data_IF_038351181440
#
_entry.id   IF_038351181440
#
_cell.length_a   1.000
_cell.length_b   1.000
_cell.length_c   1.000
_cell.angle_alpha   90.00
_cell.angle_beta   90.00
_cell.angle_gamma   90.00
#
_symmetry.space_group_name_H-M   'P 1'
#
loop_
_entity.id
_entity.type
_entity.pdbx_description
1 polymer ?
#
# COMPACT_ATOMS: atom_id res chain seq x y z
N UNK A 1 -9.20 -35.85 18.26
CA UNK A 1 -8.36 -34.93 19.20
C UNK A 1 -8.33 -33.22 17.55
N UNK A 2 -9.20 -33.16 17.17
CA UNK A 2 -8.73 -32.13 16.22
C UNK A 2 -7.79 -30.59 16.92
N UNK A 3 -6.81 -30.27 15.83
CA UNK A 3 -6.33 -29.09 16.18
C UNK A 3 -7.08 -28.14 16.01
N UNK A 4 -7.52 -27.62 16.71
CA UNK A 4 -7.92 -26.19 17.39
C UNK A 4 -6.85 -24.89 16.87
N UNK A 5 -7.09 -24.33 15.63
CA UNK A 5 -6.42 -23.71 15.13
C UNK A 5 -6.23 -22.55 16.32
N UNK A 6 -5.36 -21.87 16.34
CA UNK A 6 -4.88 -20.92 17.61
C UNK A 6 -5.73 -19.32 16.14
N UNK A 7 -6.75 -18.86 17.18
CA UNK A 7 -7.45 -18.06 16.09
C UNK A 7 -6.66 -16.21 16.67
N UNK A 8 -5.01 -16.33 16.37
CA UNK A 8 -4.63 -15.43 16.69
C UNK A 8 -3.13 -14.55 15.86
N UNK A 9 -3.20 -15.10 15.17
CA UNK A 9 -1.69 -14.78 14.06
C UNK A 9 -2.40 -14.40 13.09
N UNK A 10 -2.48 -12.80 12.60
CA UNK A 10 -2.61 -11.94 11.49
C UNK A 10 -1.12 -12.54 10.33
N UNK A 11 -2.02 -13.29 9.42
CA UNK A 11 -1.06 -13.60 8.30
C UNK A 11 -0.24 -12.05 7.68
N UNK A 12 -0.71 -11.30 7.84
CA UNK A 12 -0.69 -9.97 7.04
C UNK A 12 -0.68 -8.89 8.12
N UNK A 13 1.10 -8.25 8.04
CA UNK A 13 1.77 -7.81 9.20
C UNK A 13 1.35 -6.20 9.27
N UNK A 14 1.28 -5.68 8.26
CA UNK A 14 1.01 -4.50 7.88
C UNK A 14 0.27 -3.88 6.66
N UNK A 15 -0.25 -3.25 6.08
CA UNK A 15 -0.90 -2.28 5.04
C UNK A 15 -0.44 -0.56 5.26
N UNK A 16 0.90 -0.54 4.47
CA UNK A 16 0.80 0.99 4.24
C UNK A 16 0.34 1.94 3.18
N UNK A 17 -0.24 2.89 3.45
CA UNK A 17 -0.15 3.66 2.25
C UNK A 17 0.93 4.66 2.41
N UNK A 18 1.49 5.32 0.85
CA UNK A 18 2.42 6.08 1.08
C UNK A 18 2.06 7.31 -0.10
N UNK A 19 2.44 8.69 0.28
CA UNK A 19 2.68 9.53 -0.86
C UNK A 19 4.05 9.85 -1.18
N UNK A 20 4.33 9.82 -2.40
CA UNK A 20 5.40 10.71 -2.54
C UNK A 20 5.64 12.26 -2.76
N UNK A 21 5.79 13.08 -1.83
CA UNK A 21 5.99 14.20 -1.67
C UNK A 21 7.52 14.79 -2.09
N UNK A 22 7.50 16.26 -1.61
CA UNK A 22 8.87 17.28 -1.97
C UNK A 22 9.90 16.77 -1.06
N UNK A 23 9.82 16.17 0.11
CA UNK A 23 10.32 15.39 1.33
C UNK A 23 10.78 13.77 1.07
N UNK A 24 10.10 13.53 -0.01
CA UNK A 24 10.40 11.57 -0.30
C UNK A 24 9.37 10.85 -0.02
N UNK A 25 9.33 10.01 -0.07
CA UNK A 25 8.51 8.96 0.23
C UNK A 25 7.96 8.91 1.54
N UNK A 26 6.70 9.23 2.02
CA UNK A 26 6.10 9.46 3.14
C UNK A 26 5.27 8.46 3.25
N UNK A 27 4.92 7.89 4.54
CA UNK A 27 3.53 7.09 5.43
C UNK A 27 2.81 7.88 5.64
N UNK A 28 1.11 8.00 5.03
CA UNK A 28 0.26 8.75 4.93
C UNK A 28 -0.46 7.62 5.91
N UNK A 29 -0.96 6.88 6.20
CA UNK A 29 -1.49 6.00 6.69
C UNK A 29 -1.06 4.56 6.65
N UNK A 30 -1.57 3.98 7.71
CA UNK A 30 -0.99 2.28 7.53
C UNK A 30 -2.16 2.06 8.90
N UNK A 31 -1.96 0.28 8.55
CA UNK A 31 -2.69 -0.77 9.61
C UNK A 31 -1.75 -1.90 9.98
N UNK A 32 -2.08 -2.20 11.04
CA UNK A 32 -2.55 -1.62 12.21
C UNK A 32 -1.82 -0.79 12.76
N UNK A 33 -2.77 0.05 13.80
CA UNK A 33 -2.54 1.60 14.41
C UNK A 33 -1.19 1.19 15.23
N UNK A 34 -0.58 2.43 15.78
CA UNK A 34 0.18 2.80 17.05
C UNK A 34 1.05 2.26 17.29
N UNK A 35 2.05 1.83 18.09
CA UNK A 35 3.42 1.19 18.27
C UNK A 35 3.58 -0.24 17.67
N UNK A 36 2.40 -0.92 17.36
CA UNK A 36 3.43 -2.54 16.92
C UNK A 36 3.73 -2.44 15.17
N UNK A 37 3.94 -1.29 14.66
CA UNK A 37 5.34 -1.20 13.33
C UNK A 37 5.71 0.12 13.97
N UNK A 38 6.95 0.50 13.91
CA UNK A 38 8.00 1.50 14.39
C UNK A 38 7.77 2.45 13.02
N UNK A 39 8.20 4.21 13.28
CA UNK A 39 7.67 4.63 12.21
C UNK A 39 9.35 4.75 11.41
N UNK A 40 10.41 4.07 11.54
CA UNK A 40 11.47 3.52 10.57
C UNK A 40 10.75 3.27 9.89
N UNK A 41 10.20 1.85 10.42
CA UNK A 41 9.70 0.32 9.05
C UNK A 41 8.82 1.30 8.45
N UNK A 42 7.63 2.03 8.86
CA UNK A 42 7.42 2.74 7.95
C UNK A 42 7.63 3.16 6.64
N UNK A 43 8.46 4.37 7.15
CA UNK A 43 9.36 4.62 6.27
C UNK A 43 10.33 3.89 5.21
N UNK A 44 10.68 3.13 5.99
CA UNK A 44 11.48 2.16 4.86
C UNK A 44 10.85 1.16 3.95
N UNK A 45 9.30 0.76 4.05
CA UNK A 45 8.12 0.32 3.74
C UNK A 45 7.92 1.48 2.17
N UNK A 46 7.87 2.51 3.03
CA UNK A 46 7.51 3.80 1.79
C UNK A 46 8.36 3.87 0.79
N UNK A 47 9.24 4.31 1.17
CA UNK A 47 11.01 4.58 0.22
C UNK A 47 11.20 3.23 -0.54
N UNK A 48 10.91 2.24 -0.18
CA UNK A 48 11.72 1.03 -1.12
C UNK A 48 10.71 0.66 -1.78
N UNK A 49 9.13 0.80 -1.77
CA UNK A 49 7.98 0.44 -2.39
C UNK A 49 7.90 1.47 -3.52
N UNK A 50 7.96 2.61 -3.25
CA UNK A 50 8.33 3.76 -4.39
C UNK A 50 9.29 3.87 -5.31
N UNK A 51 10.26 3.63 -4.50
CA UNK A 51 11.46 3.81 -5.36
C UNK A 51 11.50 2.78 -6.37
N UNK A 52 11.56 1.20 -6.19
CA UNK A 52 11.62 0.20 -6.90
C UNK A 52 10.59 0.34 -8.06
N UNK A 53 9.33 0.72 -7.77
CA UNK A 53 8.21 0.92 -8.55
C UNK A 53 8.12 2.17 -9.62
N UNK A 54 8.66 3.08 -9.51
CA UNK A 54 9.29 4.26 -10.32
C UNK A 54 10.47 3.97 -11.06
N UNK A 55 11.31 3.11 -10.48
CA UNK A 55 12.85 2.98 -11.25
C UNK A 55 13.61 4.16 -11.41
N UNK A 56 14.32 4.64 -12.26
CA UNK A 56 15.63 5.37 -12.16
C UNK A 56 14.28 6.64 -13.32
N UNK A 57 13.15 6.32 -13.55
CA UNK A 57 12.72 7.56 -14.22
C UNK A 57 11.92 8.89 -13.63
N UNK A 58 12.96 9.48 -12.72
CA UNK A 58 12.33 10.52 -12.22
C UNK A 58 12.64 11.53 -12.91
N UNK A 59 11.93 11.38 -13.74
CA UNK A 59 11.40 12.69 -15.01
C UNK A 59 10.37 13.30 -14.16
N UNK A 60 10.73 14.77 -12.97
CA UNK A 60 9.84 15.33 -12.88
C UNK A 60 8.89 16.00 -13.35
N UNK A 61 9.72 16.39 -14.90
CA UNK A 61 8.89 16.98 -15.90
C UNK A 61 7.46 16.02 -16.25
N UNK A 62 7.48 14.61 -16.38
CA UNK A 62 6.76 13.94 -16.81
C UNK A 62 5.49 14.13 -15.98
N UNK A 63 5.76 14.09 -14.45
CA UNK A 63 4.49 14.27 -13.30
C UNK A 63 3.87 15.03 -13.29
N UNK A 64 4.48 16.28 -13.41
CA UNK A 64 3.60 17.72 -13.39
C UNK A 64 2.70 18.21 -15.07
N UNK A 65 2.80 17.16 -15.82
CA UNK A 65 2.05 17.63 -17.19
C UNK A 65 0.64 17.10 -16.89
N UNK A 66 -0.52 18.26 -16.50
CA UNK A 66 -2.19 18.24 -16.75
C UNK A 66 -2.25 17.17 -17.46
N UNK A 67 -2.27 17.24 -18.76
CA UNK A 67 -2.99 15.84 -19.50
C UNK A 67 -2.29 14.70 -19.12
N UNK A 68 -1.51 14.04 -18.40
CA UNK A 68 -1.67 12.59 -17.35
C UNK A 68 -2.62 12.31 -16.65
N UNK A 69 -3.86 12.39 -17.94
CA UNK A 69 -4.74 11.79 -16.92
C UNK A 69 -4.95 10.25 -17.38
N UNK A 70 -4.47 9.51 -16.15
CA UNK A 70 -4.51 8.09 -15.76
C UNK A 70 -4.43 7.52 -17.54
N UNK A 71 -3.37 6.83 -17.90
CA UNK A 71 -2.66 5.61 -18.49
C UNK A 71 -1.15 5.19 -18.50
N UNK A 72 -0.16 5.46 -17.20
CA UNK A 72 0.55 4.87 -17.41
C UNK A 72 0.96 4.28 -16.09
N UNK A 73 0.33 2.62 -16.44
CA UNK A 73 1.06 1.65 -15.61
C UNK A 73 0.60 1.61 -13.88
N UNK A 74 -0.38 1.51 -14.29
CA UNK A 74 -0.48 0.25 -12.57
C UNK A 74 0.32 -0.83 -11.97
N UNK A 75 1.46 -0.58 -11.38
CA UNK A 75 2.30 -1.50 -11.53
C UNK A 75 2.32 -2.03 -9.95
N UNK A 76 2.69 -3.78 -10.03
CA UNK A 76 2.34 -4.30 -8.92
C UNK A 76 4.31 -4.81 -8.56
N UNK A 77 4.55 -4.84 -7.50
CA UNK A 77 5.95 -5.61 -7.32
C UNK A 77 5.52 -6.35 -6.14
N UNK A 78 6.33 -7.57 -5.35
CA UNK A 78 6.75 -8.22 -4.76
C UNK A 78 8.01 -8.07 -3.93
N UNK A 79 7.96 -7.57 -2.94
CA UNK A 79 9.24 -6.53 -2.46
C UNK A 79 9.78 -7.39 -1.55
N UNK A 80 10.79 -8.07 -1.34
CA UNK A 80 11.29 -8.99 -0.14
C UNK A 80 11.56 -7.38 1.02
N UNK A 81 11.34 -7.74 2.78
CA UNK A 81 12.28 -6.81 3.75
C UNK A 81 12.48 -7.78 4.84
N UNK A 82 13.85 -8.04 4.20
CA UNK A 82 15.02 -9.56 5.12
C UNK A 82 14.56 -8.59 6.15
N UNK A 83 15.39 -7.25 6.98
CA UNK A 83 15.29 -6.68 8.39
C UNK A 83 14.28 -6.90 8.49
N UNK A 84 12.65 -7.41 8.49
CA UNK A 84 11.32 -7.86 9.23
C UNK A 84 11.39 -8.67 9.17
N UNK A 85 11.66 -9.74 8.61
CA UNK A 85 11.01 -11.13 7.98
C UNK A 85 9.65 -10.98 7.32
N UNK A 86 9.74 -10.43 6.37
CA UNK A 86 8.71 -9.78 5.74
C UNK A 86 8.89 -9.82 4.18
N UNK A 87 7.54 -9.99 3.35
CA UNK A 87 7.56 -9.75 2.24
C UNK A 87 6.73 -9.15 1.93
N UNK A 88 6.35 -8.04 0.81
CA UNK A 88 4.91 -7.27 0.48
C UNK A 88 4.70 -7.59 -0.96
N UNK A 89 3.59 -7.05 -1.07
CA UNK A 89 2.98 -6.53 -2.65
C UNK A 89 2.72 -5.03 -1.98
N UNK A 90 3.66 -4.47 -3.45
CA UNK A 90 3.13 -3.10 -3.56
C UNK A 90 2.40 -2.75 -4.53
N UNK A 91 1.47 -1.62 -4.72
CA UNK A 91 0.66 -0.91 -5.82
C UNK A 91 0.72 -0.12 -5.73
N UNK A 92 1.28 0.64 -6.78
CA UNK A 92 1.36 2.03 -6.98
C UNK A 92 0.02 2.40 -8.16
N UNK A 93 0.27 3.82 -8.27
CA UNK A 93 -1.13 4.39 -8.46
C UNK A 93 -0.98 5.85 -8.07
N UNK A 94 -1.62 7.16 -8.95
CA UNK A 94 -1.24 7.94 -9.21
C UNK A 94 -2.38 9.21 -9.09
N UNK A 95 -2.46 10.46 -8.74
CA UNK A 95 -3.79 11.19 -8.66
C UNK A 95 -3.39 12.88 -8.90
N UNK A 96 -4.16 13.85 -9.47
CA UNK A 96 -4.08 15.10 -9.27
C UNK A 96 -4.61 15.21 -8.39
N UNK A 97 -3.36 16.38 -7.06
CA UNK A 97 -4.39 16.62 -6.06
C UNK A 97 -5.08 18.19 -6.51
N UNK A 98 -5.69 19.32 -5.65
CA UNK A 98 -6.38 20.54 -5.68
C UNK A 98 -5.64 21.46 -6.22
N UNK A 99 -4.21 21.44 -5.92
CA UNK A 99 -3.16 22.31 -6.20
C UNK A 99 -2.85 21.90 -7.97
N UNK A 100 -3.21 20.63 -8.66
CA UNK A 100 -2.50 20.73 -9.88
C UNK A 100 -1.17 20.14 -10.46
N UNK A 101 -1.17 19.17 -8.85
CA UNK A 101 0.43 18.68 -8.71
C UNK A 101 -0.46 17.29 -8.83
N UNK A 102 0.70 16.28 -9.32
CA UNK A 102 0.38 14.98 -9.76
C UNK A 102 0.87 13.97 -8.23
N UNK A 103 0.25 13.89 -7.41
CA UNK A 103 0.96 13.03 -6.69
C UNK A 103 1.07 11.30 -6.96
N UNK A 104 2.28 10.43 -6.73
CA UNK A 104 2.56 8.84 -6.54
C UNK A 104 1.85 8.79 -5.31
N UNK A 105 1.66 7.62 -5.66
CA UNK A 105 0.93 6.75 -4.41
C UNK A 105 1.53 5.36 -4.46
N UNK A 106 1.46 5.00 -3.09
CA UNK A 106 1.44 3.24 -3.08
C UNK A 106 0.72 3.18 -2.06
N UNK A 107 0.14 1.25 -2.31
CA UNK A 107 -0.32 0.89 -1.45
C UNK A 107 0.33 -0.59 -1.23
N UNK A 108 0.96 -0.85 -0.26
CA UNK A 108 2.07 -1.75 0.17
C UNK A 108 1.42 -2.46 1.16
N UNK A 109 1.29 -3.71 1.32
CA UNK A 109 0.54 -4.81 1.98
C UNK A 109 1.83 -5.55 2.52
N UNK A 110 2.49 -5.84 3.37
CA UNK A 110 3.53 -6.74 4.14
C UNK A 110 3.00 -7.90 4.57
N UNK A 111 3.70 -8.84 4.26
CA UNK A 111 2.97 -10.50 4.83
C UNK A 111 4.24 -11.23 5.51
N UNK A 112 4.37 -11.92 6.64
CA UNK A 112 4.91 -12.76 7.21
C UNK A 112 5.90 -13.66 6.15
N UNK A 113 7.18 -13.73 6.03
CA UNK A 113 8.19 -14.14 4.68
C UNK A 113 7.83 -16.20 4.30
N UNK A 114 7.50 -16.33 5.30
CA UNK A 114 6.75 -17.70 5.06
C UNK A 114 5.17 -17.65 4.41
N UNK A 115 4.78 -16.95 4.08
CA UNK A 115 3.85 -16.27 2.90
C UNK A 115 3.96 -15.74 1.85
N UNK A 116 5.23 -16.04 1.49
CA UNK A 116 5.61 -15.73 0.25
C UNK A 116 4.93 -16.35 -0.77
N UNK A 117 4.94 -17.45 -0.71
CA UNK A 117 4.08 -17.97 -1.88
C UNK A 117 2.57 -17.58 -1.75
N UNK A 118 2.17 -17.25 -1.28
CA UNK A 118 0.53 -16.94 -0.90
C UNK A 118 0.46 -15.43 -1.97
N UNK A 119 1.33 -14.40 -1.87
CA UNK A 119 1.42 -13.94 -3.10
C UNK A 119 1.43 -13.73 -4.11
N UNK A 120 1.91 -14.53 -4.85
CA UNK A 120 2.22 -15.35 -5.69
C UNK A 120 0.81 -16.09 -6.40
N UNK A 121 0.03 -16.96 -5.87
CA UNK A 121 -0.90 -18.16 -6.03
C UNK A 121 -2.09 -17.69 -6.03
N UNK A 122 -2.27 -16.16 -5.19
CA UNK A 122 -3.32 -15.33 -4.72
C UNK A 122 -3.38 -13.91 -5.66
N UNK A 123 -2.32 -13.34 -6.45
CA UNK A 123 -1.90 -12.35 -6.94
C UNK A 123 -3.05 -11.85 -7.75
N UNK A 124 -3.83 -12.36 -8.49
CA UNK A 124 -4.87 -11.31 -9.04
C UNK A 124 -5.94 -10.95 -8.34
N UNK A 125 -6.77 -12.21 -7.08
CA UNK A 125 -7.34 -11.50 -6.26
C UNK A 125 -6.79 -10.73 -5.01
N UNK A 126 -5.50 -10.64 -4.97
CA UNK A 126 -5.03 -9.39 -4.21
C UNK A 126 -4.62 -8.27 -5.10
N UNK A 127 -4.70 -8.02 -6.36
CA UNK A 127 -4.42 -6.90 -6.78
C UNK A 127 -5.46 -6.65 -7.13
N UNK A 128 -6.92 -7.09 -7.42
CA UNK A 128 -8.41 -6.61 -7.49
C UNK A 128 -8.61 -5.91 -6.17
N UNK A 129 -7.95 -6.57 -5.11
CA UNK A 129 -8.32 -5.94 -3.96
C UNK A 129 -7.73 -4.53 -3.68
N UNK A 130 -6.26 -4.47 -3.47
CA UNK A 130 -5.44 -3.66 -3.71
C UNK A 130 -6.39 -2.03 -4.77
N UNK A 131 -6.54 -2.36 -6.18
CA UNK A 131 -7.05 -1.23 -7.32
C UNK A 131 -8.08 -1.07 -6.86
N UNK A 132 -9.07 -1.82 -5.87
CA UNK A 132 -10.52 -1.41 -5.84
C UNK A 132 -10.02 -0.25 -4.34
N UNK A 133 -9.62 -0.87 -3.41
CA UNK A 133 -9.29 0.09 -2.42
C UNK A 133 -8.55 1.54 -2.81
N UNK A 134 -7.06 1.55 -3.72
CA UNK A 134 -6.82 2.52 -4.21
C UNK A 134 -7.83 3.38 -4.72
N UNK A 135 -9.02 3.10 -5.42
CA UNK A 135 -9.93 3.95 -5.88
C UNK A 135 -10.52 4.39 -5.04
N UNK A 136 -11.00 3.71 -3.71
CA UNK A 136 -11.77 4.29 -2.41
C UNK A 136 -11.41 5.26 -1.83
N UNK A 137 -9.73 5.16 -1.94
CA UNK A 137 -8.95 5.73 -1.37
C UNK A 137 -8.96 7.34 -2.43
N UNK A 138 -8.80 7.56 -3.33
CA UNK A 138 -8.97 8.43 -4.15
C UNK A 138 -10.35 9.26 -4.05
N UNK A 139 -11.58 8.27 -3.63
CA UNK A 139 -12.83 9.37 -3.38
C UNK A 139 -12.65 10.13 -2.42
N UNK A 140 -12.04 9.48 -1.31
CA UNK A 140 -11.44 10.07 -0.49
C UNK A 140 -10.69 11.42 -0.48
N UNK A 141 -9.29 11.48 -0.92
CA UNK A 141 -8.56 12.34 -0.62
C UNK A 141 -8.96 12.93 -1.79
N UNK A 142 -10.05 13.22 -2.70
CA UNK A 142 -9.82 13.88 -3.88
C UNK A 142 -11.35 14.92 -3.34
N UNK A 143 -12.30 14.13 -2.80
CA UNK A 143 -13.47 15.04 -2.18
C UNK A 143 -13.23 15.95 -0.92
N UNK A 144 -12.21 16.22 -0.56
CA UNK A 144 -12.58 16.88 0.77
C UNK A 144 -10.97 17.86 1.04
N UNK A 145 -11.42 18.85 1.38
CA UNK A 145 -10.38 19.96 1.40
C UNK A 145 -9.53 19.72 3.16
N UNK A 146 -10.22 18.58 3.33
CA UNK A 146 -9.60 18.33 4.60
C UNK A 146 -10.35 17.23 5.05
N UNK A 147 -9.56 15.88 4.64
CA UNK A 147 -10.33 14.33 5.13
C UNK A 147 -9.39 13.93 6.67
N UNK A 148 -10.39 13.39 7.03
CA UNK A 148 -10.23 12.70 8.46
C UNK A 148 -9.34 11.35 8.06
N UNK A 149 -8.11 11.10 8.60
CA UNK A 149 -7.06 10.42 8.52
C UNK A 149 -7.76 8.93 8.80
N UNK A 150 -8.47 8.52 9.80
CA UNK A 150 -9.42 7.63 10.69
C UNK A 150 -10.22 7.20 9.08
N UNK A 151 -10.22 7.84 7.91
CA UNK A 151 -11.19 7.67 6.89
C UNK A 151 -10.46 6.36 6.03
N UNK A 152 -9.08 6.69 6.25
CA UNK A 152 -8.29 6.31 5.54
C UNK A 152 -7.78 4.80 6.19
N UNK A 153 -7.80 4.90 7.86
CA UNK A 153 -7.11 4.00 8.40
C UNK A 153 -8.20 2.86 8.24
N UNK A 154 -9.48 3.12 8.65
CA UNK A 154 -10.60 2.57 8.47
C UNK A 154 -10.86 1.50 6.94
N UNK A 155 -10.75 2.47 6.22
CA UNK A 155 -10.10 1.52 4.67
C UNK A 155 -9.12 0.31 4.41
N UNK A 156 -7.73 0.92 5.03
CA UNK A 156 -6.62 -0.21 5.14
C UNK A 156 -7.38 -1.31 5.88
N UNK A 157 -7.47 -0.95 7.08
CA UNK A 157 -8.16 -2.12 8.62
C UNK A 157 -9.37 -3.16 7.27
N UNK A 158 -10.08 -2.38 6.40
CA UNK A 158 -11.03 -3.30 5.85
C UNK A 158 -10.45 -4.23 4.60
N UNK A 159 -9.63 -3.54 4.46
CA UNK A 159 -8.38 -3.89 3.45
C UNK A 159 -7.73 -5.56 4.64
N UNK A 160 -7.10 -5.18 5.39
CA UNK A 160 -6.23 -6.26 6.41
C UNK A 160 -7.09 -6.94 6.48
N UNK A 161 -8.78 -7.23 6.99
CA UNK A 161 -9.87 -8.28 7.23
C UNK A 161 -10.03 -8.93 5.78
N UNK A 162 -10.10 -8.67 4.81
CA UNK A 162 -10.17 -9.03 3.72
C UNK A 162 -8.91 -10.19 3.09
N UNK A 163 -8.19 -9.31 3.49
CA UNK A 163 -6.40 -10.16 2.97
C UNK A 163 -5.81 -11.53 3.94
N UNK A 164 -6.28 -10.97 5.51
CA UNK A 164 -6.29 -12.53 6.42
C UNK A 164 -6.92 -13.15 6.08
N UNK A 165 -8.71 -13.00 5.54
CA UNK A 165 -9.59 -14.29 4.97
C UNK A 165 -8.97 -15.05 4.26
N UNK A 166 -8.16 -14.19 3.24
CA UNK A 166 -7.87 -14.94 2.12
C UNK A 166 -6.45 -15.58 2.49
N UNK A 167 -6.02 -15.20 3.54
CA UNK A 167 -4.65 -15.95 3.54
C UNK A 167 -4.73 -17.11 4.67
N UNK A 168 -5.96 -17.50 5.13
CA UNK A 168 -6.92 -18.43 5.86
C UNK A 168 -7.51 -19.32 5.46
N UNK A 169 -8.09 -18.91 4.27
CA UNK A 169 -9.07 -20.08 3.56
C UNK A 169 -8.60 -20.47 2.12
#
# INVERSE_FOLDING_TARGET
>A
MTPTSNPGSSNVVAIVYSELIDEGATPVAWYPPGEAISYMDLTNISLKSISLLMGDKTDKARLNDPRFIVDQGNAFAIIPFPDQDTVAIAYMFNYTNADHKNVICTLTTTVNAKLRNFLFEKHESIEQMLKFTAFELLKIVMRVKQFKKESLVSLLQALHGKLNRLANG
#
